data_IF_949556989214
#
_entry.id   IF_949556989214
#
_cell.length_a   1.000
_cell.length_b   1.000
_cell.length_c   1.000
_cell.angle_alpha   90.00
_cell.angle_beta   90.00
_cell.angle_gamma   90.00
#
_symmetry.space_group_name_H-M   'P 1'
#
loop_
_entity.id
_entity.type
_entity.pdbx_description
1 polymer ?
#
# COMPACT_ATOMS: atom_id res chain seq x y z
N UNK A 1 -18.21 -6.84 0.74
CA UNK A 1 -17.44 -5.81 1.64
C UNK A 1 -17.34 -5.68 2.98
N UNK A 2 -16.68 -5.44 3.41
CA UNK A 2 -16.29 -5.71 5.18
C UNK A 2 -17.19 -4.30 5.62
N UNK A 3 -18.10 -4.03 5.24
CA UNK A 3 -19.15 -3.00 5.78
C UNK A 3 -19.58 -3.11 7.48
N UNK A 4 -19.07 -4.37 7.73
CA UNK A 4 -19.60 -4.42 9.39
C UNK A 4 -18.71 -5.19 10.17
N UNK A 5 -17.70 -4.09 10.62
CA UNK A 5 -16.76 -4.54 11.19
C UNK A 5 -16.91 -3.65 12.76
N UNK A 6 -16.80 -4.62 13.45
CA UNK A 6 -16.80 -4.27 14.85
C UNK A 6 -15.46 -4.59 15.73
N UNK A 7 -14.75 -3.85 16.26
CA UNK A 7 -13.05 -3.50 17.15
C UNK A 7 -13.69 -3.49 18.96
N UNK A 8 -13.03 -4.17 19.26
CA UNK A 8 -12.83 -3.94 20.34
C UNK A 8 -11.17 -4.36 21.18
N UNK A 9 -11.03 -4.15 22.41
CA UNK A 9 -9.32 -4.59 22.59
C UNK A 9 -9.35 -6.41 22.60
N UNK A 10 -10.18 -7.00 22.52
CA UNK A 10 -9.52 -8.60 22.57
C UNK A 10 -9.88 -8.84 21.15
N UNK A 11 -10.49 -8.34 19.85
CA UNK A 11 -10.53 -8.94 18.68
C UNK A 11 -10.97 -7.82 17.52
N UNK A 12 -10.75 -7.93 16.15
CA UNK A 12 -11.96 -7.60 15.15
C UNK A 12 -12.98 -8.40 15.01
N UNK A 13 -14.19 -7.96 14.52
CA UNK A 13 -15.25 -8.83 14.16
C UNK A 13 -15.97 -8.63 12.99
N UNK A 14 -16.54 -9.70 12.25
CA UNK A 14 -17.37 -9.35 11.34
C UNK A 14 -18.66 -9.29 11.72
N UNK A 15 -19.94 -8.78 11.07
CA UNK A 15 -20.97 -8.83 11.24
C UNK A 15 -21.76 -10.34 11.06
N UNK A 16 -21.46 -10.97 10.81
CA UNK A 16 -21.46 -12.46 10.12
C UNK A 16 -21.25 -13.38 11.73
N UNK A 17 -20.18 -13.05 13.28
CA UNK A 17 -20.11 -13.41 13.54
C UNK A 17 -18.22 -13.94 13.59
N UNK A 18 -17.83 -13.29 12.61
CA UNK A 18 -16.80 -14.03 12.29
C UNK A 18 -15.34 -13.46 12.66
N UNK A 19 -14.35 -13.92 13.55
CA UNK A 19 -13.39 -12.80 14.10
C UNK A 19 -12.12 -13.01 13.30
N UNK A 20 -11.18 -12.03 13.46
CA UNK A 20 -9.88 -11.82 12.47
C UNK A 20 -8.39 -12.66 13.17
N UNK A 21 -8.12 -13.58 11.93
CA UNK A 21 -7.18 -13.65 13.08
C UNK A 21 -5.83 -13.56 12.20
N UNK A 22 -4.96 -12.45 13.13
CA UNK A 22 -4.47 -11.48 12.43
C UNK A 22 -3.11 -11.60 11.92
N UNK A 23 -2.31 -13.01 12.21
CA UNK A 23 -1.25 -13.27 11.61
C UNK A 23 -1.57 -14.04 10.43
N UNK A 24 -2.60 -14.66 10.19
CA UNK A 24 -2.62 -15.25 9.23
C UNK A 24 -3.86 -14.65 7.80
N UNK A 25 -4.04 -13.42 8.49
CA UNK A 25 -5.63 -12.49 7.60
C UNK A 25 -6.64 -13.60 7.66
N UNK A 26 -6.91 -14.49 7.84
CA UNK A 26 -8.44 -15.17 8.29
C UNK A 26 -9.79 -14.85 8.71
N UNK A 27 -10.45 -14.68 8.12
CA UNK A 27 -11.61 -15.02 9.45
C UNK A 27 -12.22 -15.98 9.43
N UNK A 28 -12.01 -16.21 10.72
CA UNK A 28 -12.74 -17.53 11.28
C UNK A 28 -14.07 -17.40 12.31
N UNK A 29 -14.75 -18.65 11.94
CA UNK A 29 -15.77 -18.60 13.00
C UNK A 29 -15.19 -18.22 14.16
N UNK A 30 -15.93 -17.00 15.21
CA UNK A 30 -15.47 -16.93 16.46
C UNK A 30 -16.19 -18.09 17.44
N UNK A 31 -15.73 -18.58 18.88
CA UNK A 31 -16.79 -19.30 19.44
C UNK A 31 -17.67 -18.15 20.18
N UNK A 32 -17.21 -17.03 20.69
CA UNK A 32 -17.64 -16.00 21.47
C UNK A 32 -18.33 -14.96 20.71
N UNK A 33 -19.51 -14.31 20.94
CA UNK A 33 -19.63 -13.05 20.17
C UNK A 33 -18.76 -11.93 20.16
N UNK A 34 -19.06 -10.86 19.72
CA UNK A 34 -17.96 -9.80 20.07
C UNK A 34 -18.74 -8.83 21.53
N UNK A 35 -17.98 -8.62 22.34
CA UNK A 35 -18.15 -7.87 23.48
C UNK A 35 -19.03 -7.10 23.36
N UNK A 36 -19.50 -6.80 24.50
CA UNK A 36 -20.85 -5.47 24.35
C UNK A 36 -20.34 -4.39 24.45
N UNK A 37 -18.92 -4.09 24.56
CA UNK A 37 -18.55 -2.38 24.37
C UNK A 37 -17.92 -2.60 22.43
N UNK A 38 -17.81 -3.23 22.16
CA UNK A 38 -17.17 -3.25 20.70
C UNK A 38 -18.15 -2.17 19.55
N UNK A 39 -17.08 -1.89 18.98
CA UNK A 39 -17.83 -0.55 18.24
C UNK A 39 -17.76 -0.26 16.53
N UNK A 40 -18.42 -0.54 15.95
CA UNK A 40 -18.09 -0.29 15.01
C UNK A 40 -17.25 0.85 14.15
N UNK A 41 -16.69 0.20 13.13
CA UNK A 41 -15.56 1.06 12.85
C UNK A 41 -14.84 0.65 11.47
N UNK A 42 -14.16 1.17 10.41
CA UNK A 42 -14.01 2.25 9.30
C UNK A 42 -13.05 0.89 9.04
N UNK A 43 -12.47 0.40 7.64
CA UNK A 43 -11.34 -0.40 7.74
C UNK A 43 -10.37 -0.09 8.09
N UNK A 44 -9.94 1.27 7.52
CA UNK A 44 -8.72 1.59 7.93
C UNK A 44 -8.38 1.80 9.14
N UNK A 45 -9.42 1.75 10.06
CA UNK A 45 -9.09 1.78 11.77
C UNK A 45 -8.79 0.29 12.20
N UNK A 46 -9.80 -0.32 11.44
CA UNK A 46 -10.02 -1.69 11.84
C UNK A 46 -8.14 -2.23 11.40
N UNK A 47 -7.55 -1.64 10.20
CA UNK A 47 -6.45 -2.63 9.60
C UNK A 47 -5.23 -1.67 10.45
N UNK A 48 -5.46 -0.54 10.79
CA UNK A 48 -4.34 -0.18 11.81
C UNK A 48 -4.07 -0.92 13.10
N UNK A 49 -5.26 -1.24 13.59
CA UNK A 49 -5.24 -1.61 14.62
C UNK A 49 -4.92 -2.95 14.65
N UNK A 50 -4.67 -4.09 13.53
CA UNK A 50 -4.16 -5.39 13.23
C UNK A 50 -2.40 -5.05 12.99
N UNK A 51 -2.20 -3.74 12.89
CA UNK A 51 -0.96 -3.47 12.34
C UNK A 51 0.05 -2.80 12.97
N UNK A 52 -0.78 -2.45 14.43
CA UNK A 52 -0.46 -1.96 15.83
C UNK A 52 0.47 -2.91 16.60
N UNK A 53 1.86 -2.60 16.98
CA UNK A 53 2.37 -3.14 18.35
C UNK A 53 2.44 -4.75 17.98
N UNK A 54 2.38 -5.16 16.29
CA UNK A 54 3.58 -6.58 16.12
C UNK A 54 2.06 -7.12 16.64
N UNK A 55 1.01 -6.75 16.39
CA UNK A 55 -0.38 -7.87 16.32
C UNK A 55 -0.61 -8.58 15.29
N UNK A 56 -0.15 -8.23 14.15
CA UNK A 56 -0.46 -8.72 12.88
C UNK A 56 0.73 -8.88 12.17
N UNK A 57 0.52 -9.45 10.37
CA UNK A 57 1.03 -9.53 9.53
C UNK A 57 1.25 -8.18 8.85
N UNK A 58 2.63 -7.59 8.92
CA UNK A 58 2.92 -6.30 8.34
C UNK A 58 3.18 -6.73 6.61
N UNK A 59 2.29 -6.65 5.55
CA UNK A 59 2.65 -6.65 4.51
C UNK A 59 2.46 -5.56 3.91
N UNK A 60 3.62 -5.01 2.61
CA UNK A 60 3.65 -4.29 2.27
C UNK A 60 2.65 -3.62 1.27
N UNK A 61 2.53 -1.87 0.87
CA UNK A 61 1.77 -1.89 -0.09
C UNK A 61 2.89 -0.86 -1.50
N UNK A 62 2.72 -0.64 -2.38
CA UNK A 62 3.67 -0.18 -3.53
C UNK A 62 2.84 0.86 -3.97
N UNK A 63 3.79 2.30 -3.62
CA UNK A 63 3.63 3.45 -4.38
C UNK A 63 4.63 3.20 -5.58
N UNK A 64 4.02 3.68 -7.01
CA UNK A 64 4.69 3.54 -8.21
C UNK A 64 4.56 4.74 -9.05
N UNK A 65 5.46 5.08 -9.78
CA UNK A 65 5.16 5.95 -10.29
C UNK A 65 6.45 6.57 -11.33
N UNK A 66 6.85 8.03 -12.14
CA UNK A 66 7.62 8.04 -12.86
C UNK A 66 8.75 8.73 -12.26
N UNK A 67 9.98 8.61 -13.24
CA UNK A 67 11.03 9.67 -12.61
C UNK A 67 11.18 10.95 -12.81
N UNK A 68 10.29 11.21 -13.34
CA UNK A 68 9.98 13.08 -14.12
C UNK A 68 8.28 12.87 -13.91
N UNK A 69 7.56 13.30 -12.65
CA UNK A 69 6.30 13.51 -12.56
C UNK A 69 6.00 14.97 -12.43
N UNK A 70 4.28 15.40 -12.85
CA UNK A 70 3.90 16.08 -12.76
C UNK A 70 3.89 16.76 -11.15
N UNK A 71 3.84 18.08 -10.90
CA UNK A 71 3.30 18.84 -9.44
C UNK A 71 2.31 18.04 -8.95
N UNK A 72 1.13 17.47 -9.60
CA UNK A 72 0.39 16.62 -9.78
C UNK A 72 0.83 15.34 -8.61
N UNK A 73 1.61 14.91 -9.58
CA UNK A 73 1.76 13.53 -9.61
C UNK A 73 2.75 13.70 -7.67
N UNK A 74 3.61 14.48 -7.96
CA UNK A 74 4.53 14.60 -6.64
C UNK A 74 3.51 14.62 -5.27
N UNK A 75 2.36 15.65 -5.33
CA UNK A 75 1.55 15.50 -4.61
C UNK A 75 0.58 14.60 -4.18
N UNK A 76 0.18 14.24 -5.35
CA UNK A 76 -0.41 12.39 -4.91
C UNK A 76 0.35 11.53 -3.71
N UNK A 77 1.73 11.34 -4.44
CA UNK A 77 2.51 10.64 -4.27
C UNK A 77 2.90 10.91 -2.69
N UNK A 78 2.97 11.88 -2.12
CA UNK A 78 3.22 12.05 -1.11
C UNK A 78 2.11 11.96 -0.12
N UNK A 79 0.78 12.49 -0.45
CA UNK A 79 -0.14 12.54 0.03
C UNK A 79 -0.68 10.94 0.45
N UNK A 80 -0.68 9.97 -0.65
CA UNK A 80 -1.18 8.18 -0.63
C UNK A 80 -0.39 8.03 0.87
N UNK A 81 1.10 7.99 0.30
CA UNK A 81 1.98 7.63 0.94
C UNK A 81 2.10 7.46 2.57
N UNK A 82 1.58 9.10 2.72
CA UNK A 82 1.14 9.48 4.15
C UNK A 82 0.43 9.25 4.64
N UNK A 83 -0.97 8.73 3.82
CA UNK A 83 -2.18 8.33 4.56
C UNK A 83 -2.09 7.06 5.03
N UNK A 84 -1.09 6.14 3.86
CA UNK A 84 -0.95 4.75 4.23
C UNK A 84 -0.07 4.07 5.74
N UNK A 85 0.51 4.89 5.58
CA UNK A 85 1.77 5.09 6.53
C UNK A 85 1.41 5.68 8.14
N UNK A 86 0.30 6.62 8.13
CA UNK A 86 -0.65 6.10 9.43
C UNK A 86 -1.17 5.70 9.62
N UNK A 87 -1.92 5.06 8.99
CA UNK A 87 -2.14 3.72 9.03
C UNK A 87 -1.93 2.46 9.43
N UNK A 88 -0.12 2.83 9.33
CA UNK A 88 0.51 1.76 9.90
C UNK A 88 1.20 0.55 8.54
N UNK A 89 0.95 1.06 7.44
CA UNK A 89 1.42 -0.44 6.12
C UNK A 89 3.09 0.15 6.04
N UNK A 90 3.51 -0.52 6.05
CA UNK A 90 5.13 -0.83 5.69
C UNK A 90 4.89 -0.47 4.27
N UNK A 91 5.27 0.71 3.18
CA UNK A 91 5.83 0.47 1.93
C UNK A 91 6.77 0.32 1.49
N UNK A 92 6.87 0.26 0.06
CA UNK A 92 7.51 0.10 -0.96
C UNK A 92 7.86 0.53 -1.88
N UNK A 93 8.62 1.14 -2.39
CA UNK A 93 8.84 1.97 -4.28
C UNK A 93 10.26 1.70 -4.70
N UNK A 94 10.63 1.80 -5.92
CA UNK A 94 11.72 1.66 -6.58
C UNK A 94 12.82 2.42 -5.94
N UNK A 95 12.90 3.39 -4.45
CA UNK A 95 13.50 4.06 -4.05
C UNK A 95 14.48 4.77 -4.59
N UNK A 96 14.03 5.53 -5.83
CA UNK A 96 15.23 6.92 -6.41
C UNK A 96 14.22 7.85 -6.33
N UNK A 97 14.61 9.09 -7.22
CA UNK A 97 14.09 10.10 -7.39
C UNK A 97 12.63 10.40 -8.13
N UNK A 98 12.11 11.73 -7.94
CA UNK A 98 10.40 11.81 -8.62
C UNK A 98 9.81 11.25 -7.43
N UNK A 99 8.48 10.62 -8.24
CA UNK A 99 6.99 10.35 -7.47
C UNK A 99 7.80 9.08 -6.27
N UNK A 100 8.56 8.46 -6.36
CA UNK A 100 9.25 7.45 -5.51
C UNK A 100 9.73 8.07 -3.92
N UNK A 101 10.56 9.38 -4.63
CA UNK A 101 11.76 10.40 -3.61
C UNK A 101 10.26 10.76 -2.49
N UNK A 102 9.12 11.50 -3.36
CA UNK A 102 7.86 12.40 -2.62
C UNK A 102 6.82 11.27 -1.54
N UNK A 103 7.17 9.69 -2.84
CA UNK A 103 6.00 8.74 -1.75
C UNK A 103 7.36 8.44 -0.68
N UNK A 104 8.56 8.93 -0.34
CA UNK A 104 9.19 8.14 0.97
C UNK A 104 9.36 9.34 1.24
N UNK A 105 9.25 10.72 1.73
CA UNK A 105 8.92 11.69 1.72
C UNK A 105 7.64 11.40 3.25
N UNK A 106 6.54 11.59 2.26
CA UNK A 106 5.50 11.42 2.93
C UNK A 106 4.94 10.58 3.96
N UNK A 107 6.03 9.13 3.33
CA UNK A 107 5.88 8.38 4.58
C UNK A 107 6.60 8.70 5.97
N UNK A 108 7.64 8.84 5.08
CA UNK A 108 8.74 9.24 6.68
C UNK A 108 8.08 10.56 7.54
N UNK A 109 7.31 11.24 6.70
CA UNK A 109 6.90 12.57 7.45
C UNK A 109 6.26 11.99 8.66
N UNK A 110 5.96 10.70 8.84
CA UNK A 110 4.61 10.41 9.88
C UNK A 110 5.21 9.21 10.19
N UNK A 111 6.48 8.90 10.48
CA UNK A 111 7.00 7.58 11.10
C UNK A 111 7.06 6.52 10.18
N UNK A 112 6.66 6.50 9.26
CA UNK A 112 6.33 5.22 8.60
C UNK A 112 7.52 4.53 7.84
N UNK A 113 7.62 3.18 7.40
CA UNK A 113 8.56 2.41 7.10
C UNK A 113 8.29 2.43 5.75
N UNK A 114 9.51 3.05 4.94
CA UNK A 114 9.64 3.13 3.46
C UNK A 114 10.85 2.32 3.21
N UNK A 115 10.40 1.14 2.72
CA UNK A 115 11.87 0.47 1.98
C UNK A 115 11.69 0.85 0.00
N UNK A 116 12.83 0.91 0.15
CA UNK A 116 13.15 0.77 -1.72
C UNK A 116 14.10 -0.30 -1.95
N UNK A 117 13.52 -0.41 -3.38
CA UNK A 117 13.94 -1.63 -3.80
C UNK A 117 14.60 -0.83 -5.07
N UNK A 118 15.76 -1.01 -5.23
CA UNK A 118 16.67 -0.68 -6.12
C UNK A 118 17.25 -1.09 -7.52
N UNK A 119 17.24 -0.78 -8.51
CA UNK A 119 17.58 -1.67 -9.36
C UNK A 119 19.57 -2.28 -9.43
N UNK A 120 20.01 -0.90 -8.80
CA UNK A 120 21.95 -0.93 -8.81
C UNK A 120 21.93 -2.15 -7.97
N UNK A 121 23.17 -2.90 -8.02
CA UNK A 121 23.42 -3.17 -6.41
C UNK A 121 24.28 -2.26 -5.67
N UNK A 122 24.34 -1.04 -5.72
CA UNK A 122 24.86 0.05 -4.80
C UNK A 122 23.34 1.10 -3.53
N UNK A 123 23.43 0.19 -2.43
CA UNK A 123 22.73 0.93 -2.04
C UNK A 123 22.46 2.70 -1.55
N UNK A 124 23.88 2.86 -1.93
CA UNK A 124 23.55 4.51 -1.55
C UNK A 124 22.96 5.08 -3.02
N UNK A 125 22.28 4.45 -3.84
CA UNK A 125 21.64 5.59 -4.88
C UNK A 125 20.11 5.45 -4.13
N UNK A 126 19.94 5.43 -2.96
CA UNK A 126 18.72 5.28 -2.31
C UNK A 126 18.79 6.77 -2.25
N UNK A 127 17.32 7.43 -2.06
CA UNK A 127 16.43 8.73 -1.67
C UNK A 127 16.57 8.84 -0.19
N UNK A 128 17.48 10.08 0.41
CA UNK A 128 17.45 10.14 1.44
C UNK A 128 16.37 10.14 2.47
N UNK A 129 14.85 9.45 2.33
CA UNK A 129 13.82 9.07 2.79
C UNK A 129 13.71 7.43 2.72
N UNK A 130 14.44 6.77 2.46
CA UNK A 130 14.55 5.39 2.37
C UNK A 130 14.96 4.82 3.46
N UNK A 131 14.06 4.08 4.16
CA UNK A 131 14.87 3.31 5.62
C UNK A 131 15.65 1.98 5.44
N UNK A 132 14.85 1.44 4.51
CA UNK A 132 15.34 0.02 4.20
C UNK A 132 16.11 -0.18 2.45
N UNK A 133 17.24 0.37 2.06
CA UNK A 133 17.52 0.05 0.50
C UNK A 133 18.04 -1.54 0.54
N UNK A 134 17.28 -1.65 -0.58
CA UNK A 134 17.23 -2.82 -1.21
C UNK A 134 18.14 -3.18 -2.24
N UNK A 135 19.34 -3.19 -2.45
CA UNK A 135 20.23 -2.99 -3.70
C UNK A 135 20.24 -4.45 -4.34
N UNK A 136 19.62 -4.39 -5.60
CA UNK A 136 18.98 -6.12 -6.57
C UNK A 136 20.00 -6.07 -7.23
N UNK A 137 20.75 -5.21 -8.10
CA UNK A 137 21.49 -5.32 -9.32
C UNK A 137 20.90 -5.76 -10.37
N UNK A 138 19.62 -6.05 -10.74
CA UNK A 138 18.84 -6.36 -11.47
C UNK A 138 18.37 -5.62 -12.31
N UNK A 139 18.42 -4.30 -12.53
CA UNK A 139 18.36 -3.47 -13.13
C UNK A 139 16.54 -3.05 -12.93
N UNK A 140 15.92 -2.83 -14.63
CA UNK A 140 14.46 -2.30 -14.60
C UNK A 140 13.60 -3.84 -14.06
N UNK A 141 13.86 -5.08 -14.08
CA UNK A 141 13.76 -6.53 -13.76
C UNK A 141 12.61 -5.95 -12.12
N UNK A 142 13.66 -5.46 -11.18
CA UNK A 142 13.00 -5.41 -10.01
C UNK A 142 11.92 -4.94 -10.43
N UNK A 143 11.17 -4.33 -11.00
CA UNK A 143 10.04 -3.50 -10.75
C UNK A 143 8.94 -4.65 -10.89
N UNK A 144 9.01 -6.00 -11.09
CA UNK A 144 8.51 -7.23 -10.66
C UNK A 144 8.49 -7.46 -9.34
N UNK A 145 9.76 -7.12 -9.10
CA UNK A 145 10.41 -7.92 -7.45
C UNK A 145 8.95 -6.95 -6.84
N UNK A 146 8.82 -5.32 -6.84
CA UNK A 146 8.24 -4.22 -6.42
C UNK A 146 6.44 -4.80 -6.26
N UNK A 147 5.91 -5.19 -7.79
CA UNK A 147 4.86 -5.79 -7.59
C UNK A 147 4.12 -6.97 -7.32
N UNK A 148 5.51 -8.07 -7.25
CA UNK A 148 4.82 -9.16 -6.36
C UNK A 148 5.08 -9.23 -4.67
N UNK A 149 5.77 -8.62 -4.52
CA UNK A 149 5.95 -7.87 -3.08
C UNK A 149 4.83 -7.72 -2.33
N UNK A 150 4.39 -6.61 -3.19
CA UNK A 150 3.57 -5.75 -2.34
C UNK A 150 2.24 -6.70 -2.41
N UNK A 151 1.14 -6.28 -1.93
CA UNK A 151 -0.43 -7.09 -1.66
C UNK A 151 -1.41 -6.05 -2.53
N UNK A 152 -0.84 -4.87 -2.45
CA UNK A 152 -1.81 -3.35 -3.23
C UNK A 152 -0.51 -2.38 -3.81
N UNK A 153 -0.83 -2.06 -4.91
CA UNK A 153 0.00 -0.91 -5.73
C UNK A 153 -1.03 0.13 -5.78
N UNK A 154 -0.41 1.33 -5.76
CA UNK A 154 -0.67 2.38 -6.16
C UNK A 154 0.12 3.49 -7.03
N UNK A 155 -0.15 3.85 -8.34
CA UNK A 155 0.28 4.32 -9.29
C UNK A 155 -0.46 5.92 -8.93
N UNK A 156 0.74 6.67 -8.66
CA UNK A 156 0.29 8.10 -8.98
C UNK A 156 0.59 9.08 -10.22
N UNK A 157 1.36 8.51 -10.77
CA UNK A 157 1.36 8.91 -12.44
C UNK A 157 1.83 8.21 -13.59
N UNK A 158 2.40 9.14 -14.67
CA UNK A 158 2.90 8.17 -15.66
C UNK A 158 2.16 8.13 -17.13
N UNK A 159 0.99 8.74 -16.89
CA UNK A 159 0.09 8.35 -18.46
C UNK A 159 0.99 9.90 -19.26
N UNK A 160 1.04 10.97 -18.71
CA UNK A 160 1.65 11.72 -19.24
C UNK A 160 3.04 11.99 -20.13
N UNK A 161 3.47 12.53 -21.59
CA UNK A 161 3.95 12.24 -22.37
C UNK A 161 5.86 12.90 -21.30
N UNK A 162 6.70 12.35 -21.35
CA UNK A 162 7.24 11.11 -21.58
C UNK A 162 6.21 10.09 -20.48
N UNK A 163 5.75 8.98 -21.69
CA UNK A 163 5.04 7.85 -20.62
C UNK A 163 5.93 7.25 -20.26
N UNK A 164 5.73 6.28 -18.50
CA UNK A 164 6.77 6.18 -18.43
C UNK A 164 6.28 4.53 -17.96
N UNK A 165 6.71 3.51 -18.68
CA UNK A 165 6.75 2.26 -19.44
C UNK A 165 7.16 1.23 -18.11
N UNK A 166 8.03 1.91 -16.92
CA UNK A 166 8.17 1.53 -16.02
C UNK A 166 7.35 0.89 -14.96
N UNK A 167 6.63 2.08 -14.63
CA UNK A 167 5.54 2.31 -14.15
C UNK A 167 4.32 1.70 -14.72
N UNK A 168 4.14 1.42 -15.92
CA UNK A 168 3.08 0.46 -17.14
C UNK A 168 3.12 -0.84 -16.39
N UNK A 169 5.14 -1.26 -16.66
CA UNK A 169 5.23 -2.95 -15.99
C UNK A 169 4.75 -3.36 -14.62
N UNK A 170 4.78 -2.55 -13.31
CA UNK A 170 4.53 -2.35 -12.37
C UNK A 170 3.14 -2.81 -12.28
N UNK A 171 2.09 -1.81 -12.55
CA UNK A 171 1.07 -1.99 -12.52
C UNK A 171 0.44 -3.00 -13.47
N UNK A 172 0.84 -3.55 -14.45
CA UNK A 172 0.74 -4.70 -15.17
C UNK A 172 1.41 -6.23 -14.68
N UNK A 173 2.53 -6.04 -14.18
CA UNK A 173 2.76 -7.51 -13.00
C UNK A 173 2.05 -7.30 -12.19
N UNK A 174 1.25 -6.25 -11.30
CA UNK A 174 0.44 -6.24 -10.12
C UNK A 174 -1.00 -6.88 -10.68
N UNK A 175 -1.40 -6.30 -11.73
CA UNK A 175 -3.05 -7.36 -11.88
C UNK A 175 -2.90 -8.15 -12.71
N UNK A 176 -1.57 -8.86 -12.84
CA UNK A 176 -1.47 -10.53 -13.69
C UNK A 176 -1.58 -11.24 -12.20
N UNK A 177 -0.38 -10.78 -11.29
CA UNK A 177 -0.37 -11.31 -9.73
C UNK A 177 -1.95 -11.33 -9.05
N UNK A 178 -3.11 -10.66 -9.41
CA UNK A 178 -4.46 -10.84 -8.62
C UNK A 178 -4.17 -9.12 -7.60
N UNK A 179 -3.34 -8.46 -7.93
CA UNK A 179 -3.05 -7.32 -6.58
C UNK A 179 -4.22 -6.54 -7.18
N UNK A 180 -4.64 -5.64 -6.12
CA UNK A 180 -5.27 -4.33 -6.06
C UNK A 180 -4.29 -3.42 -6.09
N UNK A 181 -4.51 -3.21 -7.66
CA UNK A 181 -3.88 -2.11 -8.55
C UNK A 181 -4.79 -0.56 -8.47
N UNK A 182 -4.47 0.31 -7.83
CA UNK A 182 -5.08 2.02 -8.03
C UNK A 182 -4.25 2.68 -8.85
N UNK A 183 -5.29 3.38 -9.54
CA UNK A 183 -4.50 4.64 -10.57
C UNK A 183 -5.39 6.35 -9.70
N UNK A 184 -4.49 6.70 -9.40
CA UNK A 184 -4.51 8.09 -9.47
C UNK A 184 -4.84 8.90 -10.33
N UNK A 185 -4.97 10.34 -10.42
CA UNK A 185 -5.78 11.11 -11.35
C UNK A 185 -4.77 10.57 -12.73
N UNK A 186 -3.52 11.03 -12.87
CA UNK A 186 -2.95 10.88 -13.83
C UNK A 186 -2.25 9.50 -14.07
N UNK A 187 -2.57 8.25 -13.56
CA UNK A 187 -2.14 7.00 -13.83
C UNK A 187 -2.54 6.40 -15.12
N UNK A 188 -1.84 5.80 -15.61
CA UNK A 188 -1.81 4.96 -17.00
C UNK A 188 -3.78 4.37 -16.53
N UNK A 189 -4.06 4.22 -17.65
CA UNK A 189 -5.69 3.54 -17.80
C UNK A 189 -4.95 2.42 -18.50
N UNK A 190 -5.16 1.05 -17.63
CA UNK A 190 -5.20 -0.19 -17.41
C UNK A 190 -6.46 -0.78 -17.27
N UNK A 191 -6.90 -2.25 -18.31
CA UNK A 191 -8.30 -2.71 -17.46
C UNK A 191 -8.09 -3.45 -16.65
N UNK A 192 -9.32 -3.05 -15.17
CA UNK A 192 -8.55 -3.81 -14.11
C UNK A 192 -7.91 -2.82 -12.84
N UNK A 193 -7.40 -1.44 -13.43
CA UNK A 193 -7.02 -0.59 -12.45
C UNK A 193 -8.63 0.00 -12.02
N UNK A 194 -8.34 0.01 -10.40
CA UNK A 194 -9.41 1.06 -9.60
C UNK A 194 -8.88 1.84 -9.87
N UNK A 195 -9.99 3.12 -10.16
CA UNK A 195 -9.77 5.15 -9.97
C UNK A 195 -10.24 5.29 -8.49
N UNK A 196 -9.01 5.94 -7.65
CA UNK A 196 -9.52 6.88 -6.31
C UNK A 196 -9.00 8.72 -6.71
N UNK A 197 -10.26 8.93 -5.93
CA UNK A 197 -9.71 10.65 -6.37
C UNK A 197 -9.11 11.16 -5.28
N UNK A 198 -8.86 10.59 -4.65
CA UNK A 198 -7.76 11.62 -3.13
C UNK A 198 -7.41 10.01 -2.71
N UNK A 199 -6.10 10.95 -2.03
CA UNK A 199 -5.55 9.84 -1.04
C UNK A 199 -6.43 8.19 0.01
N UNK A 200 -7.18 9.70 0.79
CA UNK A 200 -7.78 9.25 1.45
C UNK A 200 -9.11 7.63 0.99
N UNK A 201 -9.57 7.64 -0.20
CA UNK A 201 -10.15 7.21 -0.84
C UNK A 201 -9.11 5.37 -1.13
N UNK A 202 -8.10 5.95 -1.24
CA UNK A 202 -7.26 5.38 -1.99
C UNK A 202 -6.71 4.26 -0.43
N UNK A 203 -6.49 4.97 0.31
CA UNK A 203 -6.08 4.51 1.47
C UNK A 203 -6.97 3.63 2.17
N UNK A 204 -8.00 3.93 2.06
CA UNK A 204 -9.60 3.29 2.96
C UNK A 204 -9.44 1.89 1.88
N UNK A 205 -9.62 1.79 0.25
CA UNK A 205 -9.25 0.73 -0.73
C UNK A 205 -8.42 -0.58 -0.37
N UNK A 206 -7.32 0.01 0.29
CA UNK A 206 -6.04 -0.96 0.54
C UNK A 206 -6.64 -1.29 1.99
N UNK A 207 -6.96 -0.75 2.74
CA UNK A 207 -7.08 -1.19 3.78
C UNK A 207 -8.37 -2.47 3.95
N UNK A 208 -9.24 -2.18 3.33
CA UNK A 208 -10.32 -2.99 2.51
C UNK A 208 -9.67 -4.27 1.84
N UNK A 209 -9.00 -4.11 1.08
CA UNK A 209 -8.05 -5.48 0.51
C UNK A 209 -7.32 -6.12 1.50
N UNK A 210 -6.76 -5.19 2.44
CA UNK A 210 -5.73 -5.50 3.59
C UNK A 210 -6.49 -6.79 4.52
N UNK A 211 -7.50 -6.34 4.43
CA UNK A 211 -8.38 -7.08 6.03
C UNK A 211 -9.55 -8.32 5.03
N UNK A 212 -9.24 -8.45 3.45
CA UNK A 212 -9.62 -9.49 2.35
C UNK A 212 -8.72 -10.64 2.08
N UNK A 213 -7.57 -10.47 2.66
CA UNK A 213 -6.41 -11.40 2.20
C UNK A 213 -6.49 -12.77 2.14
N UNK A 214 -7.43 -12.81 3.68
CA UNK A 214 -7.55 -14.01 3.93
C UNK A 214 -8.90 -15.36 3.57
#
# INVERSE_FOLDING_TARGET
MPDDLLLADAGLWRGDGAMLDPLTLRWRQAKDRPPAEARRVAAAEAAGWVLAKGRGRRLPAAIIGPRDPTPRALADAEAVARALALIGFPLICGGRGGAMEAASRGCTAVGGLMIGILPSDDWREANAHVAIPLATGIGEARNAVIATAAFALVSVGGREEPVSYGTISEMAFGLRHGRLVIGMAEAPDLPGVVRCASAEEAAARVAARYLALG
#
